data_IF_259502308047
#
_entry.id   IF_259502308047
#
_cell.length_a   1.000
_cell.length_b   1.000
_cell.length_c   1.000
_cell.angle_alpha   90.00
_cell.angle_beta   90.00
_cell.angle_gamma   90.00
#
_symmetry.space_group_name_H-M   'P 1'
#
loop_
_entity.id
_entity.type
_entity.pdbx_description
1 polymer ?
#
# COMPACT_ATOMS: atom_id res chain seq x y z
N UNK A 1 -18.15 -4.86 -14.57
CA UNK A 1 -16.98 -6.16 -13.72
C UNK A 1 -17.59 -7.45 -14.89
N UNK A 2 -16.71 -7.47 -15.73
CA UNK A 2 -16.57 -8.92 -16.73
C UNK A 2 -17.12 -9.86 -15.64
N UNK A 3 -18.40 -10.39 -15.69
CA UNK A 3 -19.31 -12.00 -15.27
C UNK A 3 -17.76 -13.03 -14.89
N UNK A 4 -17.56 -13.79 -13.83
CA UNK A 4 -16.68 -14.66 -13.50
C UNK A 4 -17.43 -16.14 -14.42
N UNK A 5 -16.84 -16.24 -15.71
CA UNK A 5 -17.59 -17.69 -16.08
C UNK A 5 -16.74 -18.48 -15.12
N UNK A 6 -17.88 -19.26 -14.64
CA UNK A 6 -17.76 -20.46 -13.71
C UNK A 6 -17.63 -22.02 -14.36
N UNK A 7 -17.00 -22.75 -14.31
CA UNK A 7 -16.90 -24.46 -15.02
C UNK A 7 -18.14 -24.72 -14.40
N UNK A 8 -19.44 -25.38 -15.59
CA UNK A 8 -20.75 -26.10 -15.38
C UNK A 8 -20.32 -26.80 -14.21
N UNK A 9 -19.74 -27.58 -13.79
CA UNK A 9 -19.35 -28.80 -12.92
C UNK A 9 -18.34 -28.44 -11.79
N UNK A 10 -18.63 -26.96 -11.73
CA UNK A 10 -18.16 -26.87 -10.25
C UNK A 10 -19.39 -25.46 -9.96
N UNK A 11 -20.62 -25.50 -10.23
CA UNK A 11 -21.15 -23.76 -10.00
C UNK A 11 -21.80 -24.02 -8.54
N UNK A 12 -21.93 -25.39 -7.71
CA UNK A 12 -22.53 -25.41 -6.86
C UNK A 12 -21.41 -25.04 -5.72
N UNK A 13 -20.44 -25.69 -5.95
CA UNK A 13 -19.12 -25.56 -5.14
C UNK A 13 -18.91 -23.92 -5.09
N UNK A 14 -19.20 -23.12 -6.07
CA UNK A 14 -18.41 -21.77 -5.98
C UNK A 14 -19.79 -20.58 -5.44
N UNK A 15 -20.74 -21.31 -5.58
CA UNK A 15 -22.34 -20.67 -4.55
C UNK A 15 -21.80 -20.72 -3.39
N UNK A 16 -21.15 -22.14 -3.08
CA UNK A 16 -21.29 -22.25 -1.51
C UNK A 16 -19.85 -21.09 -1.13
N UNK A 17 -19.66 -21.01 -1.54
CA UNK A 17 -17.63 -20.13 -1.91
C UNK A 17 -17.79 -19.03 -1.23
N UNK A 18 -19.09 -18.94 -2.08
CA UNK A 18 -19.73 -17.25 -2.38
C UNK A 18 -20.55 -16.62 -1.03
N UNK A 19 -21.47 -17.70 -0.75
CA UNK A 19 -22.13 -17.70 0.43
C UNK A 19 -21.11 -17.34 1.83
N UNK A 20 -20.22 -18.15 1.96
CA UNK A 20 -19.27 -17.92 2.99
C UNK A 20 -18.23 -16.79 2.99
N UNK A 21 -18.31 -16.39 1.60
CA UNK A 21 -17.60 -14.79 1.61
C UNK A 21 -18.63 -13.60 1.90
N UNK A 22 -19.77 -13.93 1.30
CA UNK A 22 -20.92 -13.02 2.09
C UNK A 22 -21.00 -13.08 3.39
N UNK A 23 -20.68 -14.20 4.55
CA UNK A 23 -21.13 -14.46 5.80
C UNK A 23 -19.88 -14.09 6.91
N UNK A 24 -18.65 -14.00 5.81
CA UNK A 24 -17.25 -13.63 6.46
C UNK A 24 -17.57 -11.84 6.22
N UNK A 25 -18.16 -11.07 5.66
CA UNK A 25 -17.82 -9.82 5.20
C UNK A 25 -16.53 -9.25 4.57
N UNK A 26 -16.16 -10.12 3.95
CA UNK A 26 -14.60 -9.88 2.93
C UNK A 26 -15.58 -8.47 2.34
N UNK A 27 -14.52 -7.55 1.79
CA UNK A 27 -14.00 -6.47 1.42
C UNK A 27 -14.98 -7.18 -0.17
N UNK A 28 -15.56 -6.26 -1.44
CA UNK A 28 -15.70 -6.12 -2.24
C UNK A 28 -14.85 -6.80 -2.90
N UNK A 29 -13.50 -6.25 -2.99
CA UNK A 29 -12.29 -6.65 -3.59
C UNK A 29 -11.72 -7.33 -3.37
N UNK A 30 -11.86 -8.25 -2.07
CA UNK A 30 -11.18 -9.16 -1.48
C UNK A 30 -11.82 -10.48 -2.04
N UNK A 31 -13.27 -10.29 -1.89
CA UNK A 31 -14.10 -11.77 -2.30
C UNK A 31 -14.08 -11.57 -3.86
N UNK A 32 -13.94 -10.69 -4.46
CA UNK A 32 -13.96 -10.21 -6.13
C UNK A 32 -12.26 -11.47 -6.62
N UNK A 33 -11.34 -11.27 -5.93
CA UNK A 33 -10.02 -11.69 -5.69
C UNK A 33 -10.23 -13.36 -5.57
N UNK A 34 -10.98 -13.51 -4.26
CA UNK A 34 -10.94 -15.23 -3.83
C UNK A 34 -12.01 -15.85 -5.19
N UNK A 35 -12.49 -15.40 -5.24
CA UNK A 35 -13.70 -16.03 -6.49
C UNK A 35 -12.66 -16.13 -7.76
N UNK A 36 -12.00 -15.30 -8.42
CA UNK A 36 -11.86 -15.63 -8.95
C UNK A 36 -10.43 -16.30 -9.31
N UNK A 37 -9.75 -16.44 -8.04
CA UNK A 37 -8.75 -17.63 -8.31
C UNK A 37 -9.30 -18.64 -7.82
N UNK A 38 -9.81 -18.78 -7.48
CA UNK A 38 -10.59 -20.42 -7.20
C UNK A 38 -11.21 -20.75 -8.69
N UNK A 39 -11.77 -19.98 -9.42
CA UNK A 39 -12.89 -19.97 -10.79
C UNK A 39 -11.32 -20.56 -11.69
N UNK A 40 -10.09 -19.49 -11.52
CA UNK A 40 -8.95 -19.82 -12.40
C UNK A 40 -8.45 -21.21 -12.33
N UNK A 41 -8.09 -21.78 -10.92
CA UNK A 41 -7.36 -22.73 -10.74
C UNK A 41 -9.12 -23.53 -11.25
N UNK A 42 -9.82 -23.74 -10.88
CA UNK A 42 -11.09 -25.21 -11.22
C UNK A 42 -10.69 -25.04 -13.15
N UNK A 43 -10.90 -23.94 -13.61
CA UNK A 43 -10.85 -24.07 -15.17
C UNK A 43 -9.71 -25.00 -15.79
N UNK A 44 -8.28 -24.32 -15.00
CA UNK A 44 -7.00 -24.93 -14.88
C UNK A 44 -6.84 -26.62 -15.04
N UNK A 45 -7.42 -27.17 -13.78
CA UNK A 45 -7.69 -28.30 -13.28
C UNK A 45 -8.68 -28.97 -14.06
N UNK A 46 -9.69 -28.60 -14.56
CA UNK A 46 -10.73 -29.10 -15.65
C UNK A 46 -11.14 -29.95 -15.02
N UNK A 47 -11.75 -30.72 -13.46
CA UNK A 47 -12.17 -31.46 -12.80
C UNK A 47 -13.33 -30.68 -11.94
N UNK A 48 -14.22 -31.58 -11.20
CA UNK A 48 -15.12 -31.65 -10.12
C UNK A 48 -14.16 -30.80 -8.89
N UNK A 49 -14.63 -30.45 -7.90
CA UNK A 49 -13.64 -29.85 -7.17
C UNK A 49 -13.41 -31.04 -5.98
N UNK A 50 -14.79 -31.75 -5.80
CA UNK A 50 -14.38 -32.74 -4.90
C UNK A 50 -13.44 -33.93 -5.55
N UNK A 51 -12.88 -33.94 -6.62
CA UNK A 51 -11.70 -34.64 -7.01
C UNK A 51 -10.43 -34.44 -7.56
N UNK A 52 -10.49 -32.96 -7.00
CA UNK A 52 -9.38 -32.22 -6.46
C UNK A 52 -8.34 -32.54 -5.98
N UNK A 53 -7.06 -33.23 -6.09
CA UNK A 53 -5.82 -33.33 -5.17
C UNK A 53 -4.62 -32.90 -5.54
N UNK A 54 -3.80 -32.96 -4.45
CA UNK A 54 -2.82 -32.53 -4.18
C UNK A 54 -2.08 -32.35 -5.57
N UNK A 55 -1.90 -33.42 -5.85
CA UNK A 55 -0.65 -33.03 -7.80
C UNK A 55 -1.40 -32.11 -8.18
N UNK A 56 -2.85 -31.90 -8.12
CA UNK A 56 -3.36 -30.81 -9.45
C UNK A 56 -3.16 -29.56 -8.65
N UNK A 57 -2.55 -29.09 -7.50
CA UNK A 57 -2.44 -27.61 -6.78
C UNK A 57 -1.24 -27.92 -6.76
N UNK A 58 -0.14 -28.53 -7.09
CA UNK A 58 1.25 -28.57 -7.59
C UNK A 58 1.73 -27.98 -8.84
N UNK A 59 0.81 -28.83 -10.00
CA UNK A 59 0.51 -28.26 -10.72
C UNK A 59 0.28 -26.55 -11.74
N UNK A 60 -0.91 -26.25 -10.52
CA UNK A 60 -1.18 -24.94 -10.76
C UNK A 60 0.28 -24.30 -10.31
N UNK A 61 0.57 -24.59 -9.29
CA UNK A 61 2.01 -23.97 -8.53
C UNK A 61 3.11 -23.51 -9.74
N UNK A 62 3.26 -24.31 -10.06
CA UNK A 62 4.38 -24.86 -11.38
C UNK A 62 3.98 -23.88 -12.80
N UNK A 63 2.50 -23.75 -13.02
CA UNK A 63 1.63 -23.41 -14.00
C UNK A 63 2.18 -21.82 -13.88
N UNK A 64 1.24 -21.16 -12.80
CA UNK A 64 1.78 -19.79 -12.24
C UNK A 64 3.22 -19.49 -12.04
N UNK A 65 4.27 -20.22 -11.80
CA UNK A 65 5.63 -20.05 -11.82
C UNK A 65 5.86 -19.44 -13.31
N UNK A 66 5.71 -20.90 -14.17
CA UNK A 66 6.17 -20.67 -15.49
C UNK A 66 5.94 -19.52 -16.05
N UNK A 67 4.18 -18.82 -15.31
CA UNK A 67 4.25 -17.67 -15.92
C UNK A 67 4.64 -16.35 -15.59
N UNK A 68 5.33 -16.74 -14.69
CA UNK A 68 6.49 -15.51 -14.07
C UNK A 68 5.28 -14.61 -12.92
N UNK A 69 4.25 -15.23 -12.41
CA UNK A 69 3.58 -14.76 -11.60
C UNK A 69 4.13 -14.38 -10.52
N UNK A 70 3.29 -13.08 -9.64
CA UNK A 70 4.55 -12.83 -8.24
C UNK A 70 4.22 -13.56 -7.48
N UNK A 71 5.27 -13.63 -6.45
CA UNK A 71 5.24 -14.34 -5.21
C UNK A 71 4.15 -13.81 -4.50
N UNK A 72 3.90 -12.67 -4.20
CA UNK A 72 2.79 -11.87 -3.78
C UNK A 72 1.29 -12.95 -4.19
N UNK A 73 1.43 -12.26 -5.28
CA UNK A 73 0.08 -12.85 -6.13
C UNK A 73 -0.08 -14.24 -5.84
N UNK A 74 0.74 -15.22 -5.80
CA UNK A 74 0.82 -16.59 -5.67
C UNK A 74 0.60 -16.75 -4.07
N UNK A 75 0.91 -16.03 -3.45
CA UNK A 75 0.69 -16.54 -1.93
C UNK A 75 -0.80 -16.15 -1.70
N UNK A 76 -1.67 -14.86 -2.23
CA UNK A 76 -3.04 -14.53 -1.96
C UNK A 76 -3.88 -15.83 -2.84
N UNK A 77 -3.24 -16.29 -4.46
CA UNK A 77 -3.75 -17.64 -4.51
C UNK A 77 -3.85 -19.03 -3.64
N UNK A 78 -2.76 -19.04 -3.40
CA UNK A 78 -2.83 -20.59 -1.75
C UNK A 78 -3.49 -19.94 -0.99
N UNK A 79 -4.35 -18.34 -0.62
CA UNK A 79 -4.57 -18.21 0.57
C UNK A 79 -6.14 -18.01 0.28
N UNK A 80 -6.46 -18.36 -1.22
CA UNK A 80 -7.35 -18.41 -1.20
C UNK A 80 -8.18 -19.74 -1.62
N UNK A 81 -7.13 -20.72 -2.00
CA UNK A 81 -7.49 -21.86 -2.49
C UNK A 81 -7.70 -22.89 -0.88
N UNK A 82 -6.62 -22.28 -0.32
CA UNK A 82 -7.04 -23.10 0.96
C UNK A 82 -8.13 -22.71 2.17
N UNK A 83 -8.44 -21.44 2.20
CA UNK A 83 -10.17 -21.29 2.51
C UNK A 83 -11.34 -22.06 1.48
N UNK A 84 -10.62 -22.06 0.37
CA UNK A 84 -11.92 -23.11 -0.46
C UNK A 84 -11.76 -24.32 0.03
N UNK A 85 -11.19 -25.11 -0.14
CA UNK A 85 -10.90 -26.60 -0.03
C UNK A 85 -10.69 -26.78 1.45
N UNK A 86 -10.67 -26.13 2.36
CA UNK A 86 -10.43 -26.45 3.87
C UNK A 86 -11.97 -25.94 4.36
N UNK A 87 -12.17 -24.93 4.22
CA UNK A 87 -13.60 -24.39 4.62
C UNK A 87 -14.55 -24.37 4.36
N UNK A 88 -14.55 -24.39 2.98
CA UNK A 88 -16.16 -24.82 1.74
C UNK A 88 -16.27 -26.13 1.52
N UNK A 89 -15.22 -26.56 0.87
CA UNK A 89 -15.06 -28.15 0.82
C UNK A 89 -15.27 -29.33 1.85
N UNK A 90 -14.16 -28.54 2.84
CA UNK A 90 -14.54 -29.76 3.45
C UNK A 90 -12.56 -30.81 3.47
N UNK A 91 -12.16 -30.94 2.71
CA UNK A 91 -10.85 -31.07 2.07
C UNK A 91 -9.22 -30.72 2.92
N UNK A 92 -9.05 -31.98 3.08
CA UNK A 92 -7.73 -31.21 3.85
C UNK A 92 -6.78 -31.58 3.35
N UNK A 93 -6.70 -30.66 1.85
CA UNK A 93 -5.22 -30.80 0.71
C UNK A 93 -4.15 -30.02 0.96
N UNK A 94 -4.32 -29.17 2.14
CA UNK A 94 -3.27 -28.28 2.31
C UNK A 94 -2.46 -28.55 3.65
N UNK A 95 -2.63 -29.84 4.05
CA UNK A 95 -2.02 -30.76 5.15
C UNK A 95 -0.01 -31.16 5.04
N UNK A 96 0.11 -31.36 3.73
CA UNK A 96 0.77 -32.16 2.98
C UNK A 96 1.63 -30.59 1.80
N UNK A 97 0.82 -29.77 1.91
CA UNK A 97 1.11 -29.05 0.87
C UNK A 97 2.16 -27.87 1.21
N UNK A 98 3.43 -27.46 0.20
CA UNK A 98 4.79 -27.05 0.51
C UNK A 98 3.89 -25.80 0.07
N UNK A 99 4.07 -24.87 0.86
CA UNK A 99 3.94 -23.14 0.53
C UNK A 99 5.03 -22.46 0.01
N UNK A 100 5.02 -22.25 -0.74
CA UNK A 100 6.18 -21.27 -2.04
C UNK A 100 6.51 -20.35 -1.03
N UNK A 101 7.81 -20.44 -1.27
CA UNK A 101 8.32 -19.23 0.27
C UNK A 101 8.21 -18.21 -0.97
N UNK A 102 8.05 -16.57 0.19
CA UNK A 102 7.97 -15.29 0.15
C UNK A 102 9.04 -14.83 -0.69
N UNK A 103 9.22 -14.64 -1.80
CA UNK A 103 10.64 -13.76 -2.12
C UNK A 103 9.70 -12.27 -1.68
N UNK A 104 10.73 -11.99 -0.88
CA UNK A 104 10.98 -10.34 -0.40
C UNK A 104 11.72 -9.96 -1.24
N UNK A 105 11.31 -9.48 -2.18
CA UNK A 105 11.91 -8.20 -3.30
C UNK A 105 11.56 -6.56 -2.17
N UNK A 106 13.12 -6.44 -1.95
CA UNK A 106 13.56 -4.85 -1.15
C UNK A 106 12.67 -4.03 -2.28
N UNK A 107 11.59 -3.36 -1.61
CA UNK A 107 10.99 -2.71 -2.50
C UNK A 107 12.21 -1.17 -2.57
N UNK A 108 11.50 -1.10 -3.90
CA UNK A 108 12.54 0.45 -4.51
C UNK A 108 12.30 1.62 -3.39
N UNK A 109 13.69 1.63 -2.68
CA UNK A 109 13.54 2.91 -2.00
C UNK A 109 14.03 3.83 -2.64
N UNK A 110 14.16 5.50 -2.53
CA UNK A 110 14.06 6.32 -3.05
C UNK A 110 15.24 7.29 -2.08
N UNK A 111 16.11 8.02 -2.59
CA UNK A 111 17.25 8.86 -1.29
C UNK A 111 15.99 10.61 -1.19
N UNK A 112 17.08 10.75 0.08
CA UNK A 112 16.87 12.05 0.48
C UNK A 112 16.82 12.96 -1.17
N UNK A 113 17.92 12.88 -1.76
CA UNK A 113 17.52 13.91 -3.16
C UNK A 113 16.57 13.63 -4.02
N UNK A 114 16.44 12.24 -4.33
CA UNK A 114 15.23 11.64 -5.13
C UNK A 114 14.01 12.31 -4.69
N UNK A 115 13.66 12.27 -3.24
CA UNK A 115 12.56 12.87 -2.79
C UNK A 115 12.80 14.45 -2.67
N UNK A 116 13.61 15.30 -3.12
CA UNK A 116 13.46 16.28 -3.45
C UNK A 116 13.46 16.68 -4.82
N UNK A 117 13.87 16.17 -5.77
CA UNK A 117 13.32 15.81 -7.24
C UNK A 117 11.78 15.83 -7.50
N UNK A 118 10.99 14.89 -6.72
CA UNK A 118 9.76 14.39 -6.63
C UNK A 118 8.79 15.73 -6.02
N UNK A 119 9.20 16.84 -4.88
CA UNK A 119 8.81 17.62 -4.04
C UNK A 119 8.86 18.98 -5.42
N UNK A 120 10.14 19.26 -5.96
CA UNK A 120 10.21 19.89 -7.05
C UNK A 120 9.48 19.99 -8.37
N UNK A 121 9.32 18.86 -8.44
CA UNK A 121 8.55 18.38 -9.85
C UNK A 121 7.07 18.70 -9.35
N UNK A 122 6.59 18.29 -8.19
CA UNK A 122 5.24 18.23 -8.19
C UNK A 122 5.05 19.71 -7.50
N UNK A 123 5.91 20.44 -7.44
CA UNK A 123 5.31 21.86 -6.41
C UNK A 123 4.65 22.86 -7.51
N UNK A 124 4.53 22.45 -8.94
CA UNK A 124 3.83 23.15 -9.91
C UNK A 124 2.20 23.23 -9.52
N UNK A 125 1.84 21.95 -8.71
CA UNK A 125 0.48 22.07 -8.43
C UNK A 125 0.33 21.71 -6.82
N UNK A 126 0.21 22.82 -5.68
CA UNK A 126 0.09 22.27 -4.44
C UNK A 126 -0.76 21.26 -4.22
N UNK A 127 -1.78 20.85 -4.40
CA UNK A 127 -2.82 19.60 -4.07
C UNK A 127 -1.49 18.14 -4.53
N UNK A 128 -0.57 18.23 -5.44
CA UNK A 128 -0.28 17.00 -6.23
C UNK A 128 1.10 17.03 -4.88
N UNK A 129 1.84 18.90 -4.64
CA UNK A 129 3.08 18.50 -3.75
C UNK A 129 2.79 18.26 -2.75
N UNK A 130 1.19 18.80 -2.04
CA UNK A 130 0.91 18.24 -0.52
C UNK A 130 0.86 16.57 -0.08
N UNK A 131 0.01 16.11 -1.84
CA UNK A 131 -0.38 14.25 -1.24
C UNK A 131 1.45 13.77 -1.59
N UNK A 132 2.11 13.95 -2.01
CA UNK A 132 3.55 13.59 -2.06
C UNK A 132 4.11 13.98 -0.20
N UNK A 133 3.72 15.43 -0.16
CA UNK A 133 4.37 15.51 1.33
C UNK A 133 3.74 14.51 2.19
N UNK A 134 2.25 14.42 2.14
CA UNK A 134 1.49 13.80 3.20
C UNK A 134 1.96 11.99 2.98
N UNK A 135 2.35 11.73 2.06
CA UNK A 135 2.63 10.33 2.14
C UNK A 135 4.08 10.12 2.50
N UNK A 136 4.97 10.37 2.26
CA UNK A 136 6.47 10.99 3.31
C UNK A 136 6.66 11.42 4.33
N UNK A 137 6.11 12.34 4.45
CA UNK A 137 6.70 12.94 5.34
C UNK A 137 5.51 12.07 7.17
N UNK A 138 4.00 11.93 6.09
CA UNK A 138 3.29 11.76 7.27
C UNK A 138 3.03 10.56 7.79
N UNK A 139 3.67 9.54 6.11
CA UNK A 139 3.90 8.07 6.26
C UNK A 139 2.20 7.50 5.96
N UNK A 140 1.40 8.31 5.16
CA UNK A 140 0.16 7.98 5.26
C UNK A 140 0.37 6.41 4.29
N UNK A 141 -1.20 6.00 4.58
CA UNK A 141 -1.56 5.19 3.40
C UNK A 141 -2.56 5.92 2.34
N UNK A 142 -2.64 5.08 1.22
CA UNK A 142 -3.60 5.47 -0.22
C UNK A 142 -4.94 6.15 0.93
N UNK A 143 -5.19 4.74 1.19
CA UNK A 143 -6.57 4.92 2.03
C UNK A 143 -6.55 5.78 2.77
N UNK A 144 -5.96 5.95 3.77
CA UNK A 144 -5.38 7.01 4.89
C UNK A 144 -5.50 8.39 4.03
N UNK A 145 -4.92 8.85 3.13
CA UNK A 145 -4.52 10.09 2.24
C UNK A 145 -5.87 10.39 1.97
N UNK A 146 -6.61 9.91 1.00
CA UNK A 146 -8.06 10.16 0.65
C UNK A 146 -9.45 10.45 1.51
N UNK A 147 -8.85 9.34 2.40
CA UNK A 147 -10.18 9.83 3.65
C UNK A 147 -9.90 10.85 4.47
N UNK A 148 -8.90 11.69 4.78
CA UNK A 148 -8.52 13.16 5.30
C UNK A 148 -9.49 14.20 5.23
N UNK A 149 -9.50 14.95 5.96
CA UNK A 149 -10.54 15.68 6.05
C UNK A 149 -9.41 17.10 6.82
N UNK A 150 -10.11 18.29 6.75
CA UNK A 150 -9.48 19.64 6.91
C UNK A 150 -9.49 19.63 8.79
N UNK A 151 -10.70 18.96 9.10
CA UNK A 151 -10.92 18.82 10.45
C UNK A 151 -10.03 17.59 11.49
N UNK A 152 -9.17 16.73 10.36
CA UNK A 152 -8.26 16.18 10.98
C UNK A 152 -6.90 16.99 11.26
N UNK A 153 -6.67 17.79 10.33
CA UNK A 153 -5.49 18.75 10.60
C UNK A 153 -5.54 19.66 11.90
N UNK A 154 -4.76 19.31 13.14
CA UNK A 154 -4.29 20.54 14.38
C UNK A 154 -3.27 21.02 14.08
N UNK A 155 -3.33 22.51 13.53
CA UNK A 155 -2.38 23.65 13.30
C UNK A 155 -2.14 23.65 14.56
N UNK A 156 -2.39 23.92 15.66
CA UNK A 156 -2.39 24.23 17.06
C UNK A 156 -1.52 23.49 17.64
N UNK A 157 -1.51 22.04 17.74
CA UNK A 157 -0.54 21.08 17.73
C UNK A 157 0.06 20.50 17.04
N UNK A 158 -0.08 20.97 15.83
CA UNK A 158 1.34 20.61 14.86
C UNK A 158 0.70 19.08 14.63
N UNK A 159 -0.11 18.63 14.38
CA UNK A 159 -0.58 16.82 14.27
C UNK A 159 -1.77 17.04 13.63
N UNK A 160 -1.45 15.45 12.80
CA UNK A 160 -2.65 15.14 11.91
C UNK A 160 -3.26 14.03 12.76
N UNK A 161 -4.38 13.56 12.93
CA UNK A 161 -5.40 12.73 13.44
C UNK A 161 -5.77 11.74 12.06
N UNK A 162 -5.13 10.80 11.98
CA UNK A 162 -5.23 9.61 11.33
C UNK A 162 -6.40 8.66 11.47
N UNK A 163 -7.23 8.03 11.21
CA UNK A 163 -8.73 7.51 11.35
C UNK A 163 -8.64 6.25 10.99
N UNK A 164 -8.23 5.27 11.14
CA UNK A 164 -8.40 3.82 10.22
C UNK A 164 -9.80 3.39 10.16
N UNK A 165 -9.73 2.86 8.81
CA UNK A 165 -11.18 2.69 8.61
C UNK A 165 -11.47 1.12 9.14
N UNK A 166 -10.46 0.26 9.59
CA UNK A 166 -10.64 -0.93 9.57
C UNK A 166 -9.88 -1.53 10.93
N UNK A 167 -10.31 -1.90 11.92
CA UNK A 167 -9.97 -2.76 12.90
C UNK A 167 -8.67 -1.83 13.47
N UNK A 168 -7.52 -1.11 12.94
CA UNK A 168 -6.34 -0.37 13.16
C UNK A 168 -6.50 0.62 13.84
N UNK A 169 -5.09 0.51 14.83
CA UNK A 169 -5.85 2.01 15.65
C UNK A 169 -5.55 2.92 14.93
N UNK A 170 -6.09 4.12 15.47
CA UNK A 170 -6.08 5.46 14.75
C UNK A 170 -4.88 5.86 15.64
N UNK A 171 -4.27 6.93 15.04
CA UNK A 171 -2.86 7.39 15.31
C UNK A 171 -2.69 8.98 15.07
N UNK A 172 -2.02 9.92 15.75
CA UNK A 172 -1.66 11.03 15.71
C UNK A 172 -0.25 11.05 15.00
N UNK A 173 -0.01 11.44 13.89
CA UNK A 173 1.56 11.93 13.17
C UNK A 173 1.84 13.59 13.56
N UNK A 174 2.80 13.67 13.54
CA UNK A 174 3.29 15.03 13.85
C UNK A 174 3.36 15.62 12.93
N UNK A 175 3.16 16.89 12.71
CA UNK A 175 3.52 17.58 11.61
C UNK A 175 4.89 18.28 11.33
N UNK A 176 6.12 17.78 10.82
CA UNK A 176 7.27 18.89 10.70
C UNK A 176 7.33 19.64 9.87
N UNK A 177 8.26 20.69 10.17
CA UNK A 177 7.69 21.95 9.60
C UNK A 177 7.90 21.88 7.84
N UNK A 178 8.02 21.32 7.05
CA UNK A 178 8.57 20.72 5.38
C UNK A 178 6.92 20.73 5.15
N UNK A 179 6.37 19.98 6.21
CA UNK A 179 4.85 19.57 5.84
C UNK A 179 3.93 20.43 6.17
N UNK A 180 3.94 20.88 7.41
CA UNK A 180 3.51 22.24 7.63
C UNK A 180 3.31 23.64 6.62
N UNK A 181 4.60 23.69 5.90
CA UNK A 181 4.56 24.60 4.94
C UNK A 181 3.33 24.01 3.42
N UNK A 182 3.95 22.76 3.23
CA UNK A 182 3.18 22.14 1.65
C UNK A 182 1.12 22.20 2.52
N UNK A 183 1.24 22.08 3.23
CA UNK A 183 -0.36 22.39 4.07
C UNK A 183 -0.91 23.94 3.74
N UNK A 184 -0.11 24.29 4.65
CA UNK A 184 -0.12 26.44 4.47
C UNK A 184 -0.49 27.00 2.92
N UNK A 185 0.69 26.38 1.82
CA UNK A 185 0.85 26.12 0.50
C UNK A 185 -0.94 26.01 -0.04
N UNK A 186 -1.03 24.79 -0.13
CA UNK A 186 -2.39 24.09 -0.56
C UNK A 186 -3.72 25.15 0.07
N UNK A 187 -3.54 25.44 1.61
CA UNK A 187 -4.67 25.95 1.96
C UNK A 187 -5.05 27.44 1.61
N UNK A 188 -4.21 27.63 1.30
CA UNK A 188 -3.90 29.00 0.22
C UNK A 188 -5.23 28.55 -1.16
N UNK A 189 -4.90 27.80 -1.17
CA UNK A 189 -5.10 27.30 -3.14
C UNK A 189 -6.35 26.86 -3.12
N UNK A 190 -6.74 26.13 -1.96
CA UNK A 190 -8.10 25.33 -1.51
C UNK A 190 -8.97 26.55 -1.24
N UNK A 191 -10.13 26.08 -1.59
CA UNK A 191 -11.73 26.73 -0.75
C UNK A 191 -12.05 25.77 -0.07
N UNK A 192 -11.65 25.52 1.61
CA UNK A 192 -11.55 25.20 2.63
C UNK A 192 -12.59 24.80 3.03
N UNK A 193 -13.58 24.09 4.04
CA UNK A 193 -14.67 24.17 5.36
C UNK A 193 -14.02 22.73 6.07
N UNK A 194 -14.35 23.09 7.63
CA UNK A 194 -13.44 21.91 8.55
C UNK A 194 -14.27 20.30 7.96
N UNK A 195 -15.30 20.20 7.82
CA UNK A 195 -15.93 19.34 7.20
C UNK A 195 -15.38 18.68 6.01
N UNK A 196 -14.60 19.42 4.89
CA UNK A 196 -14.37 18.62 3.26
C UNK A 196 -13.62 17.75 3.41
N UNK A 197 -13.36 17.14 3.22
CA UNK A 197 -11.99 15.93 2.36
C UNK A 197 -11.11 17.12 1.99
N UNK A 198 -10.20 16.97 2.46
CA UNK A 198 -8.69 17.31 2.37
C UNK A 198 -8.43 17.39 1.11
N UNK A 199 -8.67 16.22 -0.14
CA UNK A 199 -8.47 16.20 -1.23
C UNK A 199 -10.09 15.81 -1.71
N UNK A 200 -10.68 16.82 -2.72
CA UNK A 200 -12.13 16.11 -2.48
C UNK A 200 -12.30 15.54 -4.06
N UNK A 201 -13.20 15.11 -4.24
CA UNK A 201 -13.27 14.34 -5.53
C UNK A 201 -14.13 15.02 -6.83
N UNK A 202 -14.53 14.03 -8.01
CA UNK A 202 -15.52 15.12 -8.84
C UNK A 202 -16.95 15.85 -8.50
N UNK A 203 -17.55 14.85 -7.51
CA UNK A 203 -18.71 14.37 -6.95
C UNK A 203 -18.82 15.63 -5.91
N UNK A 204 -19.63 16.23 -5.30
CA UNK A 204 -19.73 16.76 -3.89
C UNK A 204 -19.83 15.84 -2.93
N UNK A 205 -19.19 16.40 -1.68
CA UNK A 205 -19.50 15.51 -0.66
C UNK A 205 -18.46 14.09 -1.13
N UNK A 206 -17.58 13.84 -2.05
CA UNK A 206 -17.11 12.50 -2.50
C UNK A 206 -15.24 13.08 -2.21
N UNK A 207 -14.04 12.27 -1.90
CA UNK A 207 -12.78 12.54 -2.27
C UNK A 207 -12.42 11.56 -3.09
N UNK A 208 -10.92 12.50 -3.49
CA UNK A 208 -10.36 11.59 -4.83
C UNK A 208 -10.28 10.26 -4.64
N UNK A 209 -9.72 9.26 -5.82
CA UNK A 209 -9.65 7.80 -5.73
C UNK A 209 -8.78 7.41 -5.36
N UNK A 210 -7.90 6.41 -4.52
CA UNK A 210 -6.73 5.69 -4.96
C UNK A 210 -6.41 5.76 -5.97
N UNK A 211 -7.12 5.04 -7.12
CA UNK A 211 -5.92 5.23 -8.72
C UNK A 211 -6.04 6.58 -8.53
N UNK A 212 -6.29 7.19 -9.03
CA UNK A 212 -6.23 8.86 -9.20
C UNK A 212 -4.73 9.36 -8.26
N UNK A 213 -4.81 9.31 -7.23
CA UNK A 213 -3.23 9.38 -6.01
C UNK A 213 -1.82 8.77 -6.54
N UNK A 214 -2.43 7.33 -7.05
CA UNK A 214 -1.56 6.34 -7.49
C UNK A 214 -0.78 6.96 -8.69
N UNK A 215 -1.94 7.11 -10.09
CA UNK A 215 -1.61 7.65 -11.36
C UNK A 215 -0.79 9.42 -10.55
N UNK A 216 -0.86 9.78 -10.45
CA UNK A 216 -0.38 11.46 -10.16
C UNK A 216 0.69 11.05 -9.63
N UNK A 217 1.31 10.01 -8.37
CA UNK A 217 2.19 10.12 -7.79
C UNK A 217 3.26 9.23 -8.55
N UNK A 218 2.83 8.43 -9.74
CA UNK A 218 3.82 7.59 -10.58
C UNK A 218 4.34 8.47 -11.46
N UNK A 219 3.31 9.12 -12.29
CA UNK A 219 3.56 10.94 -13.08
C UNK A 219 4.26 11.97 -12.84
N UNK A 220 4.19 11.92 -10.93
CA UNK A 220 5.46 13.21 -10.53
C UNK A 220 6.81 12.38 -10.72
N UNK A 221 6.84 10.64 -10.21
CA UNK A 221 8.01 9.69 -10.36
C UNK A 221 8.98 10.02 -11.33
N UNK A 222 8.23 9.68 -12.67
CA UNK A 222 8.49 9.22 -13.88
C UNK A 222 8.89 11.04 -14.01
N UNK A 223 8.38 12.17 -13.95
CA UNK A 223 8.57 13.07 -14.65
C UNK A 223 9.81 14.11 -13.63
N UNK A 224 10.45 13.17 -12.45
CA UNK A 224 11.13 13.52 -11.39
C UNK A 224 12.65 12.85 -11.84
N UNK A 225 12.50 12.16 -13.35
CA UNK A 225 13.69 10.92 -13.49
C UNK A 225 14.37 10.22 -13.02
N UNK A 226 13.50 9.65 -11.93
CA UNK A 226 13.78 8.41 -10.76
C UNK A 226 13.38 6.92 -11.68
N UNK A 227 14.64 6.11 -11.90
CA UNK A 227 14.69 5.21 -13.24
C UNK A 227 13.32 4.19 -12.96
N UNK A 228 13.20 3.62 -11.17
CA UNK A 228 12.16 2.58 -10.50
C UNK A 228 10.82 3.85 -10.52
N UNK A 229 10.05 2.53 -11.00
CA UNK A 229 8.62 3.41 -10.40
C UNK A 229 8.34 3.75 -9.51
N UNK A 230 8.00 4.95 -9.17
CA UNK A 230 7.57 5.81 -7.49
C UNK A 230 6.31 5.26 -7.63
N UNK A 231 5.72 5.50 -6.53
CA UNK A 231 4.22 4.57 -5.67
C UNK A 231 3.92 5.59 -4.82
N UNK A 232 2.70 5.50 -3.87
CA UNK A 232 2.62 5.45 -2.41
C UNK A 232 3.28 4.90 -1.99
N UNK A 233 3.35 3.57 -1.92
CA UNK A 233 3.87 2.73 -1.13
C UNK A 233 5.68 2.77 -1.39
N UNK A 234 6.00 3.38 -2.53
CA UNK A 234 7.73 3.23 -2.06
C UNK A 234 7.99 5.20 -1.54
N UNK A 235 6.86 5.97 -1.45
CA UNK A 235 7.25 6.95 -1.08
C UNK A 235 7.02 6.93 0.99
N UNK A 236 6.00 6.17 1.07
CA UNK A 236 5.57 5.75 2.38
C UNK A 236 6.77 4.34 2.81
N UNK A 237 7.47 3.43 2.50
CA UNK A 237 8.64 2.94 2.62
C UNK A 237 10.12 3.80 2.96
N UNK A 238 10.08 4.74 1.49
CA UNK A 238 11.59 5.78 1.72
C UNK A 238 11.77 6.16 2.96
N UNK A 239 10.54 6.77 3.71
CA UNK A 239 10.33 7.23 4.69
C UNK A 239 10.71 6.41 5.87
N UNK A 240 10.02 5.23 6.11
CA UNK A 240 10.37 4.39 6.93
C UNK A 240 11.69 3.87 7.18
N UNK A 241 13.04 3.40 6.21
CA UNK A 241 14.13 3.57 6.06
C UNK A 241 14.98 4.63 6.29
N UNK A 242 14.37 5.86 5.59
CA UNK A 242 15.07 7.22 6.57
C UNK A 242 15.25 7.66 7.77
N UNK A 243 13.83 7.24 8.53
CA UNK A 243 13.71 7.11 9.80
C UNK A 243 14.45 6.17 10.42
N UNK A 244 14.63 4.95 10.55
CA UNK A 244 15.64 4.04 10.48
C UNK A 244 16.90 4.68 10.78
N UNK A 245 17.37 5.21 9.35
CA UNK A 245 19.38 5.30 8.98
C UNK A 245 19.14 6.77 9.77
N UNK A 246 18.05 7.59 10.47
CA UNK A 246 18.82 8.61 11.16
C UNK A 246 18.67 8.37 12.69
N UNK A 247 18.18 6.98 12.91
CA UNK A 247 18.39 6.46 14.42
C UNK A 247 17.15 6.31 14.62
N UNK A 248 16.31 6.81 14.36
CA UNK A 248 14.91 6.20 15.34
C UNK A 248 14.55 4.70 15.28
N UNK A 249 14.09 4.54 16.16
CA UNK A 249 13.72 3.05 17.19
C UNK A 249 13.11 2.18 16.02
N UNK A 250 12.77 1.06 16.17
CA UNK A 250 11.78 0.32 15.24
C UNK A 250 10.27 0.00 15.53
N UNK A 251 10.18 0.44 16.96
CA UNK A 251 9.16 0.60 17.51
C UNK A 251 8.96 1.99 17.16
N UNK A 252 9.23 3.33 17.32
CA UNK A 252 8.85 4.25 16.82
C UNK A 252 8.09 4.60 15.41
N UNK A 253 9.21 3.50 14.43
CA UNK A 253 8.93 3.51 13.15
C UNK A 253 7.77 2.76 12.74
N UNK A 254 7.56 1.84 13.80
CA UNK A 254 5.74 1.03 14.04
C UNK A 254 4.61 1.88 13.69
N UNK A 255 4.95 2.54 15.03
CA UNK A 255 3.95 3.52 15.37
C UNK A 255 3.44 4.63 14.67
N UNK A 256 4.64 5.10 13.90
CA UNK A 256 4.42 6.36 12.98
C UNK A 256 3.87 6.00 11.82
N UNK A 257 4.18 4.75 11.45
CA UNK A 257 3.46 3.76 10.10
C UNK A 257 1.82 3.49 10.33
N UNK A 258 1.41 2.93 11.35
CA UNK A 258 0.46 2.27 12.43
C UNK A 258 0.33 1.25 11.81
N UNK A 259 1.65 0.49 12.12
CA UNK A 259 1.67 -1.09 12.19
C UNK A 259 1.42 -1.79 13.32
N UNK A 260 0.30 -3.12 12.68
CA UNK A 260 -0.05 -3.96 13.80
C UNK A 260 1.07 -4.63 15.25
N UNK A 261 1.73 -4.70 13.46
CA UNK A 261 2.84 -6.01 14.74
C UNK A 261 4.21 -5.45 14.22
N UNK A 262 5.56 -5.66 14.75
CA UNK A 262 6.83 -5.15 14.93
C UNK A 262 7.60 -5.92 13.75
N UNK A 263 6.78 -7.14 13.17
CA UNK A 263 6.98 -7.99 12.39
C UNK A 263 7.27 -7.40 11.20
N UNK A 264 6.07 -6.32 10.88
CA UNK A 264 6.16 -5.35 9.26
C UNK A 264 7.05 -4.70 9.73
N UNK A 265 7.48 -4.18 10.56
CA UNK A 265 8.77 -3.03 10.47
C UNK A 265 9.98 -3.88 10.56
N UNK A 266 10.13 -4.89 10.76
CA UNK A 266 11.44 -5.65 11.12
C UNK A 266 11.99 -5.79 9.76
N UNK A 267 11.16 -6.32 8.46
CA UNK A 267 11.30 -6.53 7.34
C UNK A 267 11.95 -5.21 6.94
N UNK A 268 12.15 -4.09 7.51
CA UNK A 268 13.38 -3.09 7.07
C UNK A 268 14.53 -3.29 7.55
N UNK A 269 14.42 -4.05 8.40
CA UNK A 269 16.50 -4.25 9.08
C UNK A 269 16.91 -5.09 7.98
N UNK A 270 16.87 -6.04 7.09
CA UNK A 270 17.94 -6.29 6.18
C UNK A 270 18.43 -4.95 5.21
N UNK A 271 17.57 -3.94 4.59
CA UNK A 271 17.86 -2.74 4.02
C UNK A 271 18.20 -2.03 4.62
N UNK A 272 18.44 -1.68 5.93
CA UNK A 272 19.25 -1.22 6.83
C UNK A 272 20.78 -1.54 6.94
N UNK A 273 21.23 -2.06 6.31
CA UNK A 273 22.94 -2.94 6.27
C UNK A 273 23.06 -1.84 4.87
N UNK A 274 22.18 -2.12 3.78
CA UNK A 274 22.89 -1.83 2.53
C UNK A 274 22.57 -0.28 2.33
N UNK A 275 22.22 0.32 2.86
CA UNK A 275 21.45 2.16 3.34
C UNK A 275 22.12 2.79 3.93
N UNK A 276 23.23 2.12 5.19
CA UNK A 276 24.10 2.26 5.82
C UNK A 276 25.39 2.78 4.67
N UNK A 277 25.62 1.82 3.69
CA UNK A 277 26.75 2.47 2.91
C UNK A 277 26.19 3.42 2.02
N UNK A 278 25.18 3.65 1.60
CA UNK A 278 24.77 4.50 0.67
C UNK A 278 23.94 6.15 1.02
N UNK A 279 23.49 5.63 2.40
CA UNK A 279 23.06 7.04 3.06
C UNK A 279 24.12 7.62 4.16
N UNK A 280 25.80 7.81 4.27
CA UNK A 280 26.76 7.79 4.90
C UNK A 280 27.19 9.35 4.04
N UNK A 281 27.04 9.04 2.88
CA UNK A 281 27.00 10.20 1.81
C UNK A 281 26.86 11.54 2.79
N UNK A 282 27.47 12.42 2.75
CA UNK A 282 27.36 13.89 2.87
C UNK A 282 26.40 15.12 2.64
N UNK A 283 25.23 13.85 1.68
CA UNK A 283 23.97 14.73 0.82
C UNK A 283 22.38 14.93 2.08
N UNK A 284 22.95 13.95 3.35
CA UNK A 284 21.75 14.01 4.15
C UNK A 284 21.40 15.39 5.23
N UNK A 285 22.49 15.80 5.49
CA UNK A 285 22.53 17.35 6.26
C UNK A 285 22.30 18.38 5.22
N UNK A 286 22.95 18.30 4.15
CA UNK A 286 22.52 19.43 2.96
C UNK A 286 21.68 18.97 2.17
N UNK A 287 21.23 17.99 1.78
CA UNK A 287 19.67 17.90 1.38
C UNK A 287 18.21 18.22 2.36
N UNK A 288 18.33 18.29 3.77
CA UNK A 288 17.37 18.79 4.54
C UNK A 288 17.79 20.35 4.92
N UNK A 289 18.88 20.77 5.03
CA UNK A 289 19.27 22.41 5.42
C UNK A 289 18.59 22.73 3.66
N UNK A 290 18.83 21.80 3.11
CA UNK A 290 18.37 22.86 1.61
C UNK A 290 16.71 23.00 1.45
N UNK A 291 16.02 21.66 1.70
CA UNK A 291 14.53 21.82 2.17
C UNK A 291 14.13 23.03 3.30
N UNK A 292 14.81 23.01 4.28
CA UNK A 292 14.52 23.84 5.00
C UNK A 292 15.17 25.24 4.65
N UNK A 293 15.72 25.28 4.05
CA UNK A 293 16.08 26.90 3.39
C UNK A 293 14.96 27.38 2.61
N UNK A 294 14.70 26.54 1.14
CA UNK A 294 13.84 26.28 0.24
C UNK A 294 12.31 26.84 1.13
N UNK A 295 12.00 26.55 2.26
CA UNK A 295 10.11 26.45 2.84
C UNK A 295 10.77 27.72 4.16
N UNK A 296 11.82 28.69 4.15
CA UNK A 296 11.84 29.50 5.11
C UNK A 296 11.56 31.06 4.23
N UNK A 297 12.09 30.67 3.25
CA UNK A 297 12.06 31.82 2.55
C UNK A 297 10.80 32.44 0.96
N UNK A 298 9.98 31.68 1.56
CA UNK A 298 8.67 31.84 0.80
C UNK A 298 7.99 32.23 2.02
#
# INVERSE_FOLDING_TARGET
MSELEVPKKNKNSIERLTKIIRQRNYKKATAYTYLKYNIDFLHFADKPAEKITLKDLNRYMDHLRKRKVSSSTIQINVSSLKMFFEDVMKMDLFRDFQRPVREYNNPNAITYKEMQNILKTASINAKHELMCGLVYFGGLRVGELISLRWAHLDSKRKSIQIKSSALAQSRTVEIPVELGVLIKKYERAALSSANSYLFPGKSMGSHTTSRNVERIISEIGRSSGIPSPVTVFTLRHSRALHLIADGSSLNHVKDFLGHKTLASTESYIPVKKNLRASVREKSRQDALKNIRKKFRTG
#
